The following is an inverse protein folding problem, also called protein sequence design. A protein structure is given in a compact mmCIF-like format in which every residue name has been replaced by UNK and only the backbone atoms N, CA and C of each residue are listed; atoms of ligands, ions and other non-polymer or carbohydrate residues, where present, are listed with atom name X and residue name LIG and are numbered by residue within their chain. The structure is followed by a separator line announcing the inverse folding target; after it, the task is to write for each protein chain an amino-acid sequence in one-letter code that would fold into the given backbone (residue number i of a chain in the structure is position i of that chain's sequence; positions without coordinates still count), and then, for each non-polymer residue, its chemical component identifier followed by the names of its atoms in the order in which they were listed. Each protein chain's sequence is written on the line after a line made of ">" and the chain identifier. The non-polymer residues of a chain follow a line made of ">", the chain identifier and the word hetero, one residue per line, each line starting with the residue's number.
data_IF_718320534680
#
_entry.id   IF_718320534680
#
_cell.length_a   1.000
_cell.length_b   1.000
_cell.length_c   1.000
_cell.angle_alpha   90.00
_cell.angle_beta   90.00
_cell.angle_gamma   90.00
#
_symmetry.space_group_name_H-M   'P 1'
#
loop_
_entity.id
_entity.type
_entity.pdbx_description
1 polymer ?
#
# COMPACT_ATOMS: atom_id res chain seq x y z
N UNK A 1 -0.21 -18.76 5.78
CA UNK A 1 1.00 -18.27 6.05
C UNK A 1 0.75 -17.14 7.09
N UNK A 2 1.80 -16.75 8.16
CA UNK A 2 1.72 -15.64 9.07
C UNK A 2 1.78 -14.29 8.31
N UNK A 3 0.85 -13.34 8.58
CA UNK A 3 1.49 -11.95 7.90
C UNK A 3 2.54 -11.64 8.42
N UNK A 4 2.85 -10.53 7.12
CA UNK A 4 4.31 -10.04 7.70
C UNK A 4 3.62 -8.95 8.42
N UNK A 5 3.76 -8.47 9.62
CA UNK A 5 3.47 -7.09 10.37
C UNK A 5 4.80 -6.26 10.82
N UNK A 6 4.59 -5.23 10.22
CA UNK A 6 5.90 -4.29 10.75
C UNK A 6 5.26 -3.37 11.66
N UNK A 7 5.01 -3.27 12.93
CA UNK A 7 4.11 -2.10 13.71
C UNK A 7 5.10 -1.07 14.35
N UNK A 8 5.12 -0.02 13.73
CA UNK A 8 6.31 1.19 14.38
C UNK A 8 5.66 1.73 15.50
N UNK A 9 6.55 2.26 16.75
CA UNK A 9 6.07 3.19 17.70
C UNK A 9 5.21 4.56 17.18
N UNK A 10 5.39 4.93 15.52
CA UNK A 10 5.40 6.21 15.27
C UNK A 10 4.65 6.37 14.05
N UNK A 11 3.32 7.19 13.90
CA UNK A 11 3.08 7.32 12.08
C UNK A 11 4.67 7.78 11.45
N UNK A 12 5.14 8.59 12.06
CA UNK A 12 6.39 8.84 11.54
C UNK A 12 7.20 7.64 11.00
N UNK A 13 7.23 7.31 11.45
CA UNK A 13 8.64 5.80 11.46
C UNK A 13 8.01 5.21 10.36
N UNK A 14 6.35 4.86 10.45
CA UNK A 14 5.90 3.88 9.79
C UNK A 14 6.12 4.22 8.33
N UNK A 15 5.43 6.09 8.05
CA UNK A 15 5.62 6.60 6.71
C UNK A 15 6.85 5.95 6.08
N UNK A 16 8.43 6.79 6.73
CA UNK A 16 9.68 6.52 6.18
C UNK A 16 9.66 5.28 5.74
N UNK A 17 9.61 4.25 6.79
CA UNK A 17 9.51 2.95 5.99
C UNK A 17 8.88 2.17 4.75
N UNK A 18 7.38 2.67 4.53
CA UNK A 18 6.81 2.63 3.36
C UNK A 18 7.45 3.32 1.97
N UNK A 19 7.65 4.23 2.62
CA UNK A 19 8.59 5.48 1.13
C UNK A 19 10.00 4.57 0.85
N UNK A 20 11.07 4.18 1.72
CA UNK A 20 11.97 3.40 1.36
C UNK A 20 11.46 1.97 0.69
N UNK A 21 10.71 1.36 0.99
CA UNK A 21 10.01 0.03 0.42
C UNK A 21 9.06 0.87 -1.20
N UNK A 22 9.20 1.28 -1.14
CA UNK A 22 8.45 1.85 -2.42
C UNK A 22 9.54 2.54 -3.59
N UNK A 23 10.18 3.52 -2.64
CA UNK A 23 11.62 3.59 -3.44
C UNK A 23 12.53 2.45 -4.32
N UNK A 24 12.54 1.29 -2.98
CA UNK A 24 13.27 0.46 -3.59
C UNK A 24 13.10 -0.99 -4.30
N UNK A 25 11.71 -1.03 -4.45
CA UNK A 25 10.86 -1.27 -5.81
C UNK A 25 11.16 -0.69 -6.80
N UNK A 26 10.65 0.56 -7.07
CA UNK A 26 11.57 1.26 -8.08
C UNK A 26 12.64 0.94 -8.62
N UNK A 27 13.50 1.14 -7.68
CA UNK A 27 15.20 0.98 -7.85
C UNK A 27 15.58 -0.70 -8.81
N UNK A 28 14.75 -1.20 -8.06
CA UNK A 28 15.19 -2.62 -8.55
C UNK A 28 13.93 -3.25 -9.71
N UNK A 29 12.75 -2.76 -10.14
CA UNK A 29 12.24 -2.85 -11.38
C UNK A 29 11.88 -1.47 -12.32
N UNK A 30 12.90 -1.37 -13.00
CA UNK A 30 12.50 0.08 -14.20
C UNK A 30 11.61 -0.16 -14.62
N UNK A 31 10.76 -1.43 -15.08
CA UNK A 31 9.41 -1.73 -15.54
C UNK A 31 8.46 -1.81 -14.67
N UNK A 32 7.88 -0.96 -14.29
CA UNK A 32 6.91 -1.25 -12.95
C UNK A 32 5.51 -0.46 -12.80
N UNK A 33 4.34 -1.15 -13.00
CA UNK A 33 3.06 -1.04 -12.34
C UNK A 33 2.69 -0.70 -11.03
N UNK A 34 2.72 0.23 -10.39
CA UNK A 34 1.89 0.53 -8.82
C UNK A 34 1.15 1.38 -8.97
N UNK A 35 0.07 0.60 -8.11
CA UNK A 35 -1.61 1.50 -7.52
C UNK A 35 -0.89 2.33 -6.23
N UNK A 36 -0.96 3.36 -5.87
CA UNK A 36 -1.15 4.13 -4.69
C UNK A 36 -2.55 4.32 -4.60
N UNK A 37 -2.68 3.89 -3.48
CA UNK A 37 -3.90 4.57 -2.22
C UNK A 37 -4.12 6.37 -2.06
N UNK A 38 -4.59 6.84 -2.54
CA UNK A 38 -4.51 8.71 -2.09
C UNK A 38 -5.65 8.56 -0.75
N UNK A 39 -5.43 7.97 -0.04
CA UNK A 39 -5.90 8.45 1.38
C UNK A 39 -4.98 8.72 2.06
N UNK A 40 -5.99 10.25 3.15
CA UNK A 40 -4.98 11.38 3.68
C UNK A 40 -3.91 10.46 4.91
N UNK A 41 -4.05 9.58 5.34
CA UNK A 41 -3.17 8.81 6.37
C UNK A 41 -1.23 8.37 5.37
N UNK A 42 -1.76 8.34 3.86
CA UNK A 42 -0.86 8.23 3.31
C UNK A 42 0.40 8.98 2.77
N UNK A 43 -0.45 10.31 3.06
CA UNK A 43 0.25 11.35 2.63
C UNK A 43 1.65 11.89 2.77
N UNK A 44 1.95 12.03 3.75
CA UNK A 44 3.14 11.67 4.51
C UNK A 44 4.21 10.52 4.19
N UNK A 45 4.07 9.90 3.47
CA UNK A 45 4.64 8.44 3.50
C UNK A 45 5.19 9.06 1.52
N UNK A 46 4.16 9.60 1.08
CA UNK A 46 4.36 9.95 -0.22
C UNK A 46 5.13 11.10 -0.28
N UNK A 47 5.06 11.44 0.27
CA UNK A 47 6.17 13.20 0.65
C UNK A 47 7.75 12.55 1.17
N UNK A 48 7.70 11.97 1.94
CA UNK A 48 9.07 11.32 2.36
C UNK A 48 9.22 10.59 0.75
N UNK A 49 8.76 10.00 0.43
CA UNK A 49 8.68 8.94 -1.03
C UNK A 49 9.43 9.98 -2.12
N UNK A 50 8.89 11.30 -2.20
CA UNK A 50 9.30 12.20 -3.67
C UNK A 50 10.55 12.76 -2.61
N UNK A 51 10.86 12.89 -1.67
CA UNK A 51 11.80 13.47 -0.86
C UNK A 51 12.92 12.74 -1.19
N UNK A 52 12.69 11.49 -0.94
CA UNK A 52 13.60 10.06 -1.33
C UNK A 52 14.02 10.34 -2.72
N UNK A 53 13.50 10.14 -3.72
CA UNK A 53 13.62 9.89 -5.02
C UNK A 53 14.43 11.18 -5.38
N UNK A 54 14.17 12.85 -5.31
CA UNK A 54 14.99 13.50 -5.08
C UNK A 54 15.78 13.52 -4.59
N UNK A 55 16.55 12.77 -3.46
CA UNK A 55 17.84 12.89 -2.45
C UNK A 55 18.50 11.69 -3.32
N UNK A 56 17.88 10.53 -3.56
CA UNK A 56 18.31 9.41 -4.41
C UNK A 56 17.53 9.06 -5.56
N UNK A 57 18.30 9.27 -6.62
CA UNK A 57 17.50 9.45 -7.82
C UNK A 57 17.41 8.13 -8.24
N UNK A 58 15.81 7.36 -8.88
CA UNK A 58 15.80 6.34 -9.39
C UNK A 58 15.01 6.73 -11.07
N UNK A 59 15.21 5.52 -11.89
CA UNK A 59 15.16 5.74 -13.29
C UNK A 59 13.44 5.35 -13.31
N UNK A 60 12.81 6.51 -13.40
CA UNK A 60 10.97 6.64 -13.78
C UNK A 60 10.77 6.13 -15.09
N UNK A 61 11.77 6.52 -16.34
CA UNK A 61 11.15 6.36 -17.78
C UNK A 61 10.12 5.11 -17.98
N UNK A 62 9.60 3.99 -17.13
CA UNK A 62 8.80 2.87 -17.24
C UNK A 62 7.86 2.51 -16.07
N UNK A 63 7.84 3.69 -15.75
CA UNK A 63 7.25 3.15 -14.18
C UNK A 63 5.87 4.40 -14.74
N UNK A 64 4.61 3.08 -14.44
CA UNK A 64 3.30 3.06 -14.57
C UNK A 64 2.53 3.62 -13.22
N UNK A 65 2.38 4.64 -12.50
CA UNK A 65 1.42 4.90 -11.46
C UNK A 65 0.13 5.49 -11.86
N UNK A 66 -0.49 4.62 -11.00
CA UNK A 66 -2.18 4.41 -11.15
C UNK A 66 -2.34 4.91 -9.44
N UNK A 67 -3.39 6.30 -9.36
CA UNK A 67 -3.68 7.20 -8.02
C UNK A 67 -5.10 6.24 -7.95
N UNK A 68 -5.10 6.32 -6.78
CA UNK A 68 -6.66 4.95 -6.84
C UNK A 68 -7.06 5.87 -5.79
N UNK A 69 -8.67 5.84 -5.43
CA UNK A 69 -9.54 6.39 -3.95
C UNK A 69 -10.20 7.55 -4.19
N UNK A 70 -9.03 8.78 -4.62
CA UNK A 70 -9.46 10.14 -4.12
C UNK A 70 -8.61 11.11 -5.63
N UNK A 71 -8.65 12.25 -5.53
CA UNK A 71 -8.17 13.23 -6.38
C UNK A 71 -7.46 13.70 -5.67
N UNK A 72 -5.60 13.84 -5.77
CA UNK A 72 -4.81 13.77 -4.61
C UNK A 72 -3.12 13.80 -5.46
N UNK A 73 -3.39 13.70 -7.27
CA UNK A 73 -2.00 12.99 -7.60
C UNK A 73 -0.84 14.36 -8.02
N UNK A 74 -1.40 15.72 -7.89
CA UNK A 74 -0.69 16.61 -8.43
C UNK A 74 1.29 16.52 -7.40
N UNK A 75 0.78 16.21 -6.06
CA UNK A 75 2.07 16.18 -5.38
C UNK A 75 3.39 15.07 -6.60
N UNK A 76 2.47 14.14 -7.36
CA UNK A 76 3.26 13.28 -7.86
C UNK A 76 3.91 14.33 -8.95
N UNK A 77 3.88 14.94 -9.73
CA UNK A 77 4.14 15.59 -10.61
C UNK A 77 5.54 16.60 -10.40
N UNK A 78 6.20 16.27 -9.00
CA UNK A 78 7.50 16.45 -8.57
C UNK A 78 8.32 15.41 -8.85
N UNK A 79 7.64 14.05 -9.41
CA UNK A 79 8.95 13.03 -9.84
C UNK A 79 8.89 13.74 -11.85
N UNK A 80 10.41 13.09 -12.22
CA UNK A 80 10.38 13.34 -13.79
C UNK A 80 9.65 12.08 -14.25
N UNK A 81 8.22 11.97 -14.10
CA UNK A 81 7.56 11.30 -14.92
C UNK A 81 6.60 11.93 -15.51
N UNK A 82 6.74 11.20 -16.77
CA UNK A 82 5.66 11.57 -17.80
C UNK A 82 4.09 11.34 -17.62
N UNK A 83 3.63 13.12 -17.93
CA UNK A 83 2.06 13.63 -17.57
C UNK A 83 1.46 11.69 -17.91
N UNK A 84 2.26 10.82 -19.41
CA UNK A 84 1.00 9.79 -19.59
C UNK A 84 1.39 8.53 -18.41
N UNK A 85 1.98 8.60 -18.04
CA UNK A 85 2.58 7.83 -16.92
C UNK A 85 1.55 7.85 -15.20
N UNK A 86 1.04 8.98 -15.71
CA UNK A 86 0.27 9.27 -13.77
C UNK A 86 -1.14 8.79 -14.66
N UNK A 87 -1.89 8.26 -13.57
CA UNK A 87 -3.75 7.86 -13.94
C UNK A 87 -4.12 7.93 -12.92
N UNK A 88 -5.19 8.42 -12.78
CA UNK A 88 -6.55 8.46 -11.47
C UNK A 88 -7.15 7.08 -12.03
N UNK A 89 -7.63 6.07 -11.40
CA UNK A 89 -8.27 5.00 -11.31
C UNK A 89 -9.75 4.84 -10.21
N UNK A 90 -10.43 4.46 -10.55
CA UNK A 90 -11.84 4.36 -9.50
C UNK A 90 -12.24 2.90 -9.45
N UNK A 91 -12.22 2.53 -10.10
CA UNK A 91 -12.43 0.66 -9.77
C UNK A 91 -11.80 -0.14 -10.89
N UNK A 92 -11.77 -1.36 -10.42
CA UNK A 92 -10.79 -2.85 -11.25
C UNK A 92 -11.25 -2.67 -12.68
N UNK A 93 -12.74 -2.40 -13.16
CA UNK A 93 -12.73 -2.42 -14.34
C UNK A 93 -11.97 -1.23 -15.20
N UNK A 94 -11.41 -0.11 -14.45
CA UNK A 94 -10.93 1.12 -15.28
C UNK A 94 -9.75 0.89 -14.78
N UNK A 95 -8.98 0.17 -13.78
CA UNK A 95 -7.35 -0.11 -14.00
C UNK A 95 -7.34 -1.06 -15.29
N UNK A 96 -8.33 -2.33 -15.49
CA UNK A 96 -8.06 -3.28 -16.49
C UNK A 96 -8.20 -2.24 -17.78
N UNK A 97 -8.39 -1.24 -17.78
CA UNK A 97 -8.76 -0.80 -19.23
C UNK A 97 -7.51 0.04 -19.46
N UNK A 98 -6.88 0.34 -18.59
CA UNK A 98 -5.34 1.20 -18.65
C UNK A 98 -3.64 0.37 -19.05
N UNK A 99 -4.27 -1.64 -18.14
CA UNK A 99 -3.45 -1.88 -18.37
C UNK A 99 -3.31 -2.90 -19.54
N UNK A 100 -1.72 -2.97 -20.48
CA UNK A 100 -1.81 -3.86 -21.30
C UNK A 100 -1.85 -5.54 -21.00
N UNK A 101 -2.55 -5.95 -22.14
CA UNK A 101 -2.64 -7.40 -21.92
C UNK A 101 -2.03 -8.29 -20.96
N UNK A 102 -0.57 -8.35 -21.17
CA UNK A 102 0.52 -8.55 -20.61
C UNK A 102 1.13 -8.08 -19.31
N UNK A 103 0.67 -6.62 -19.02
CA UNK A 103 1.37 -6.57 -18.01
C UNK A 103 0.66 -6.77 -16.50
N UNK A 104 1.52 -6.74 -15.58
CA UNK A 104 0.85 -7.36 -13.96
C UNK A 104 1.27 -5.94 -13.33
N UNK A 105 0.31 -5.92 -12.37
CA UNK A 105 0.48 -4.86 -11.33
C UNK A 105 1.69 -5.55 -10.72
N UNK A 106 2.99 -4.66 -10.03
CA UNK A 106 3.61 -4.67 -9.48
C UNK A 106 3.73 -4.57 -7.78
N UNK A 107 3.13 -3.27 -7.75
CA UNK A 107 2.89 -2.86 -6.19
C UNK A 107 1.86 -2.58 -6.13
N UNK A 108 0.68 -3.12 -4.99
CA UNK A 108 -0.57 -2.05 -4.77
C UNK A 108 0.00 -1.72 -3.10
N UNK A 109 -0.49 -0.50 -2.90
CA UNK A 109 -0.47 0.23 -1.55
C UNK A 109 -1.60 0.39 -1.61
N UNK A 110 -2.49 0.31 -0.45
CA UNK A 110 -3.81 0.31 0.23
C UNK A 110 -3.92 0.49 1.54
N UNK A 111 -4.34 1.31 1.77
CA UNK A 111 -4.78 1.90 3.07
C UNK A 111 -6.17 1.10 3.88
N UNK A 112 -5.83 0.35 5.10
CA UNK A 112 -6.85 -0.36 5.78
C UNK A 112 -7.57 0.07 6.87
N UNK A 113 -9.00 1.10 6.03
CA UNK A 113 -9.18 1.56 6.64
C UNK A 113 -10.80 0.77 7.16
N UNK A 114 -11.95 1.35 7.76
CA UNK A 114 -13.26 0.48 8.39
C UNK A 114 -13.81 -0.20 7.64
N UNK A 115 -14.00 0.26 5.95
CA UNK A 115 -14.64 -0.05 5.10
C UNK A 115 -13.86 -1.14 3.78
N UNK A 116 -12.36 -1.38 4.52
CA UNK A 116 -11.10 -1.98 3.37
C UNK A 116 -11.74 -3.27 2.86
N UNK A 117 -11.99 -2.24 1.36
CA UNK A 117 -12.30 -3.42 -0.05
C UNK A 117 -11.28 -2.79 -1.47
N UNK A 118 -10.28 -2.46 -1.12
CA UNK A 118 -9.23 -1.87 -1.86
C UNK A 118 -9.48 -0.52 -2.83
N UNK A 119 -10.89 -0.33 -3.79
CA UNK A 119 -11.47 0.46 -4.52
C UNK A 119 -12.21 1.14 -3.78
N UNK A 120 -12.52 2.18 -3.29
CA UNK A 120 -13.97 2.55 -1.97
C UNK A 120 -14.71 2.74 -3.09
N UNK A 121 -14.95 2.92 -4.54
CA UNK A 121 -16.33 2.75 -5.36
C UNK A 121 -15.90 1.02 -5.74
N UNK A 122 -17.47 0.24 -6.20
CA UNK A 122 -17.65 -0.72 -6.92
C UNK A 122 -17.22 -1.80 -5.93
N UNK A 123 -17.43 -2.87 -6.73
CA UNK A 123 -17.18 -4.55 -5.87
C UNK A 123 -15.12 -4.36 -5.59
N UNK A 124 -15.27 -5.69 -4.68
CA UNK A 124 -13.67 -6.14 -4.28
C UNK A 124 -12.92 -6.26 -5.14
N UNK A 125 -12.32 -5.95 -5.48
CA UNK A 125 -10.47 -5.54 -6.70
C UNK A 125 -10.28 -6.91 -6.26
N UNK A 126 -10.04 -7.83 -7.43
CA UNK A 126 -9.10 -9.01 -7.95
C UNK A 126 -8.00 -8.55 -8.34
N UNK A 127 -7.80 -7.65 -8.82
CA UNK A 127 -6.46 -6.80 -9.36
C UNK A 127 -5.47 -6.50 -8.70
N UNK A 128 -6.03 -5.61 -7.82
CA UNK A 128 -5.00 -4.65 -6.78
C UNK A 128 -4.81 -5.95 -5.60
N UNK A 129 -5.72 -6.50 -5.40
CA UNK A 129 -5.22 -7.94 -4.73
C UNK A 129 -4.54 -8.87 -5.16
N UNK A 130 -4.15 -9.01 -6.42
CA UNK A 130 -3.71 -10.08 -7.39
C UNK A 130 -2.20 -9.42 -7.82
N UNK A 131 -1.50 -8.05 -6.91
CA UNK A 131 -0.11 -7.53 -7.29
C UNK A 131 0.66 -8.26 -6.84
N UNK A 132 2.11 -7.98 -7.30
CA UNK A 132 3.14 -9.27 -7.09
C UNK A 132 3.56 -9.02 -5.42
N UNK A 133 3.57 -7.76 -5.44
CA UNK A 133 3.76 -7.57 -4.01
C UNK A 133 2.63 -6.46 -3.38
N UNK A 134 2.23 -6.57 -2.11
CA UNK A 134 0.73 -5.37 -1.20
C UNK A 134 1.73 -5.29 -0.43
N UNK A 135 1.28 -3.67 -0.22
CA UNK A 135 1.76 -2.93 1.33
C UNK A 135 0.61 -2.67 1.70
N UNK A 136 -0.54 -3.23 2.89
CA UNK A 136 -1.44 -2.74 3.33
C UNK A 136 -1.04 -1.65 4.49
N UNK A 137 -1.09 -0.24 4.98
CA UNK A 137 -0.87 0.45 5.58
C UNK A 137 -2.05 0.75 6.54
N UNK A 138 -1.60 0.79 8.18
CA UNK A 138 -2.68 1.22 8.67
C UNK A 138 -2.09 2.35 9.84
N UNK A 139 -2.80 3.48 9.84
CA UNK A 139 -2.36 4.08 10.83
C UNK A 139 -3.38 4.99 12.10
N UNK A 140 -3.25 5.11 13.00
CA UNK A 140 -4.64 5.67 14.34
C UNK A 140 -5.22 5.23 15.21
N UNK A 141 -5.81 5.05 15.82
CA UNK A 141 -6.52 4.03 16.51
C UNK A 141 -8.19 3.94 15.71
N UNK A 142 -8.43 4.78 14.95
CA UNK A 142 -9.62 4.61 13.89
C UNK A 142 -9.53 2.88 12.66
N UNK A 143 -8.45 2.57 12.60
CA UNK A 143 -8.13 1.44 11.81
C UNK A 143 -7.93 0.11 12.93
N UNK A 144 -7.92 -0.24 13.83
CA UNK A 144 -7.21 -0.71 15.17
C UNK A 144 -8.43 -2.06 15.01
N UNK A 145 -9.42 -1.99 14.88
CA UNK A 145 -10.58 -2.67 14.78
C UNK A 145 -10.57 -3.64 13.63
N UNK A 146 -10.40 -3.16 11.98
CA UNK A 146 -9.89 -3.86 10.65
C UNK A 146 -8.68 -4.29 10.89
N UNK A 147 -7.24 -3.57 11.93
CA UNK A 147 -6.06 -4.82 11.83
C UNK A 147 -6.13 -5.80 12.82
N UNK A 148 -7.41 -5.49 13.51
CA UNK A 148 -7.84 -7.00 14.89
C UNK A 148 -8.48 -7.80 13.50
N UNK A 149 -9.50 -7.90 12.92
CA UNK A 149 -10.32 -8.34 12.04
C UNK A 149 -9.45 -9.11 10.70
N UNK A 150 -8.49 -8.23 10.30
CA UNK A 150 -7.29 -8.75 9.35
C UNK A 150 -6.56 -9.98 9.83
N UNK A 151 -5.91 -9.88 11.12
CA UNK A 151 -5.47 -10.94 11.85
C UNK A 151 -6.23 -11.64 11.82
N UNK A 152 -7.41 -12.06 12.45
CA UNK A 152 -7.99 -13.20 12.97
C UNK A 152 -8.74 -13.74 11.47
N UNK A 153 -8.53 -13.16 10.38
CA UNK A 153 -9.26 -13.27 9.21
C UNK A 153 -8.89 -14.58 9.15
N UNK A 154 -10.42 -15.75 8.66
CA UNK A 154 -10.54 -17.23 8.44
C UNK A 154 -9.86 -16.99 6.76
N UNK A 155 -9.08 -17.97 6.76
CA UNK A 155 -7.91 -17.90 5.02
C UNK A 155 -8.93 -18.70 4.40
N UNK A 156 -10.15 -19.54 4.55
CA UNK A 156 -10.89 -20.48 3.89
C UNK A 156 -12.29 -19.45 3.46
N UNK A 157 -12.69 -18.64 3.95
CA UNK A 157 -13.59 -17.43 3.10
C UNK A 157 -13.16 -16.73 2.41
N UNK A 158 -14.11 -16.54 0.65
CA UNK A 158 -13.57 -15.25 0.13
C UNK A 158 -13.93 -14.03 1.19
N UNK A 159 -12.87 -13.70 1.41
CA UNK A 159 -13.60 -12.39 1.66
C UNK A 159 -12.08 -11.28 1.62
N UNK A 160 -12.18 -10.20 1.12
CA UNK A 160 -10.71 -9.15 0.83
C UNK A 160 -10.08 -9.32 1.77
N UNK A 161 -10.66 -8.94 3.37
CA UNK A 161 -9.30 -9.58 4.57
C UNK A 161 -8.54 -10.84 4.34
N UNK A 162 -9.36 -11.93 3.90
CA UNK A 162 -9.00 -13.33 3.53
C UNK A 162 -8.06 -13.32 2.51
N UNK A 163 -7.91 -12.39 1.42
CA UNK A 163 -7.44 -12.41 -0.14
C UNK A 163 -6.06 -11.75 0.51
N UNK A 164 -6.10 -10.40 1.53
CA UNK A 164 -4.74 -9.87 2.02
C UNK A 164 -3.91 -10.96 2.78
N UNK A 165 -4.89 -11.65 3.74
CA UNK A 165 -3.94 -12.93 4.51
C UNK A 165 -3.38 -13.76 3.35
N UNK A 166 -4.43 -14.07 2.51
CA UNK A 166 -3.47 -15.33 2.01
C UNK A 166 -2.15 -14.69 0.55
N UNK A 167 -1.86 -13.43 0.79
CA UNK A 167 -1.59 -13.11 -0.23
C UNK A 167 0.14 -13.37 -0.33
N UNK A 168 0.92 -13.82 -1.17
CA UNK A 168 2.08 -14.52 -1.28
C UNK A 168 3.32 -13.81 -0.49
N UNK A 169 3.18 -12.12 -0.89
CA UNK A 169 4.05 -11.01 -0.80
C UNK A 169 3.65 -10.25 -0.32
N UNK A 170 2.62 -10.09 1.11
CA UNK A 170 2.01 -8.61 1.77
C UNK A 170 2.78 -7.98 2.96
N UNK A 171 2.79 -6.95 3.07
CA UNK A 171 3.99 -6.48 4.13
C UNK A 171 2.36 -5.75 4.85
N UNK A 172 1.76 -5.35 6.15
CA UNK A 172 1.11 -4.89 6.90
C UNK A 172 1.92 -3.76 7.72
N UNK A 173 1.73 -2.50 7.29
CA UNK A 173 2.80 -1.44 7.90
C UNK A 173 1.66 -0.79 9.20
N UNK A 174 2.30 -0.58 10.41
CA UNK A 174 1.24 -0.32 11.22
C UNK A 174 2.06 1.22 12.02
N UNK A 175 1.31 1.61 12.92
CA UNK A 175 1.97 2.21 13.95
C UNK A 175 1.00 1.90 15.03
N UNK A 176 2.07 1.80 16.04
CA UNK A 176 1.31 1.42 17.39
C UNK A 176 -0.28 1.85 17.96
N UNK A 177 -1.01 2.74 17.34
CA UNK A 177 -2.03 2.73 17.51
C UNK A 177 -3.29 2.04 16.29
N UNK A 178 -2.67 2.45 15.38
CA UNK A 178 -3.93 1.14 14.39
C UNK A 178 -3.52 -0.49 14.88
N UNK A 179 -2.07 -0.48 15.98
CA UNK A 179 -1.83 -2.20 16.49
C UNK A 179 -2.38 -2.22 17.58
N UNK A 180 -3.31 -1.10 18.45
CA UNK A 180 -3.81 -1.51 19.62
C UNK A 180 -4.63 -2.15 20.37
N UNK A 181 -5.57 -2.67 19.55
CA UNK A 181 -6.33 -3.95 19.94
C UNK A 181 -5.85 -5.61 19.59
N UNK A 182 -4.84 -5.61 18.88
CA UNK A 182 -4.11 -6.68 18.52
C UNK A 182 -3.22 -7.33 20.18
N UNK A 183 -3.64 -8.42 20.74
CA UNK A 183 -2.68 -8.99 21.65
C UNK A 183 -1.25 -8.61 21.79
N UNK A 184 -1.04 -8.57 23.21
CA UNK A 184 0.55 -7.63 23.88
C UNK A 184 1.34 -8.25 22.93
N UNK A 185 1.63 -9.71 23.56
CA UNK A 185 2.57 -10.65 22.60
C UNK A 185 2.49 -10.54 21.06
N UNK A 186 1.63 -10.61 20.72
CA UNK A 186 1.34 -9.90 18.99
C UNK A 186 2.49 -8.51 18.81
N UNK A 187 1.67 -7.76 19.46
CA UNK A 187 2.22 -6.69 18.99
C UNK A 187 4.07 -6.53 19.54
N UNK A 188 4.32 -7.05 20.55
CA UNK A 188 5.53 -6.92 20.99
C UNK A 188 6.56 -7.92 19.68
N UNK A 189 6.28 -9.00 19.76
CA UNK A 189 6.77 -9.90 18.49
C UNK A 189 6.97 -9.10 17.12
N UNK A 190 6.23 -8.00 16.69
CA UNK A 190 5.89 -7.50 15.19
C UNK A 190 6.34 -5.73 15.73
N UNK A 191 6.61 -5.72 16.82
CA UNK A 191 7.20 -4.03 17.17
C UNK A 191 8.38 -3.73 16.65
N UNK A 192 9.33 -3.45 15.56
CA UNK A 192 10.20 -3.22 14.88
C UNK A 192 10.59 -1.71 16.00
N UNK A 193 11.53 -2.36 16.54
CA UNK A 193 12.45 -1.55 17.48
C UNK A 193 13.91 -1.01 16.62
N UNK A 194 13.68 0.24 16.22
CA UNK A 194 14.90 0.84 15.26
C UNK A 194 15.88 0.44 15.97
N UNK A 195 16.81 -0.36 15.43
CA UNK A 195 18.49 0.02 15.76
C UNK A 195 19.12 1.21 15.46
#
# INVERSE_FOLDING_TARGET
>A
MALNFKIYETKHDADLFLADQIRKQLSLNTDSTLVLDLNEKLDDAYDFLIGEINNHPVSLSNVKLFLANSEGGAKFNQLDLPDQQIRNVKSDEDLDRHLDKKEKLNVAVLNLDHDFKGFKSGESSDLLFGAKELFIYASGVDASETVRKLYDADMSRDSVLSKVKNHRMVTVILDEDAASKLDKDIREFYTYKFA
#
